data_IF_607643909382
#
_entry.id   IF_607643909382
#
_cell.length_a   1.000
_cell.length_b   1.000
_cell.length_c   1.000
_cell.angle_alpha   90.00
_cell.angle_beta   90.00
_cell.angle_gamma   90.00
#
_symmetry.space_group_name_H-M   'P 1'
#
loop_
_entity.id
_entity.type
_entity.pdbx_description
1 polymer ?
#
# COMPACT_ATOMS: atom_id res chain seq x y z
N UNK A 1 26.55 -28.68 -4.55
CA UNK A 1 26.71 -27.59 -4.09
C UNK A 1 25.28 -27.62 -3.30
N UNK A 2 25.73 -27.99 -2.25
CA UNK A 2 24.26 -28.10 -1.50
C UNK A 2 24.33 -26.88 -0.14
N UNK A 3 22.39 -26.31 -0.05
CA UNK A 3 21.99 -25.49 0.60
C UNK A 3 22.50 -25.92 1.87
N UNK A 4 23.17 -25.81 2.67
CA UNK A 4 23.87 -25.52 3.91
C UNK A 4 24.75 -24.80 4.42
N UNK A 5 25.76 -24.28 3.73
CA UNK A 5 26.85 -23.67 4.01
C UNK A 5 26.37 -22.03 3.60
N UNK A 6 25.24 -21.32 4.32
CA UNK A 6 24.77 -20.39 3.56
C UNK A 6 26.40 -19.14 3.37
N UNK A 7 27.20 -19.41 4.41
CA UNK A 7 27.96 -18.33 4.48
C UNK A 7 29.26 -18.22 3.32
N UNK A 8 29.10 -19.20 2.51
CA UNK A 8 29.77 -19.82 1.36
C UNK A 8 29.06 -19.52 0.08
N UNK A 9 27.92 -19.03 0.10
CA UNK A 9 26.79 -19.03 -1.39
C UNK A 9 26.52 -17.44 -1.92
N UNK A 10 26.98 -17.43 -2.93
CA UNK A 10 26.89 -16.13 -4.07
C UNK A 10 25.64 -15.56 -3.67
N UNK A 11 24.30 -15.85 -3.69
CA UNK A 11 23.02 -15.39 -3.62
C UNK A 11 22.88 -15.29 -1.92
N UNK A 12 23.26 -15.54 -1.10
CA UNK A 12 23.16 -15.13 0.34
C UNK A 12 24.27 -14.31 0.68
N UNK A 13 25.21 -14.42 0.08
CA UNK A 13 26.55 -13.07 -0.07
C UNK A 13 26.53 -12.08 -0.29
N UNK A 14 25.30 -12.01 -1.93
CA UNK A 14 24.79 -11.10 -2.62
C UNK A 14 23.59 -10.17 -2.12
N UNK A 15 22.62 -10.92 -1.16
CA UNK A 15 22.24 -10.41 -0.40
C UNK A 15 20.60 -10.83 -0.96
N UNK A 16 20.51 -11.94 -2.03
CA UNK A 16 19.13 -12.15 -2.99
C UNK A 16 18.54 -13.44 -2.86
N UNK A 17 19.14 -13.88 -1.33
CA UNK A 17 18.65 -15.01 -0.14
C UNK A 17 19.11 -14.22 1.15
N UNK A 18 18.07 -14.57 2.21
CA UNK A 18 18.37 -14.22 3.30
C UNK A 18 17.58 -15.63 4.04
N UNK A 19 17.33 -16.83 3.16
CA UNK A 19 17.27 -18.09 3.57
C UNK A 19 15.56 -17.72 3.52
N UNK A 20 14.98 -19.33 3.09
CA UNK A 20 13.68 -19.30 3.19
C UNK A 20 12.82 -19.83 3.92
N UNK A 21 12.06 -18.46 4.49
CA UNK A 21 10.82 -19.22 5.48
C UNK A 21 9.60 -20.24 4.87
N UNK A 22 9.09 -21.04 6.15
CA UNK A 22 8.20 -21.96 4.96
C UNK A 22 8.72 -23.01 4.25
N UNK A 23 9.91 -22.83 4.32
CA UNK A 23 10.00 -24.36 2.87
C UNK A 23 10.63 -25.63 3.95
N UNK A 24 10.68 -25.48 5.50
CA UNK A 24 11.11 -26.65 6.01
C UNK A 24 12.29 -27.09 5.44
N UNK A 25 13.38 -26.36 5.03
CA UNK A 25 14.23 -26.75 4.69
C UNK A 25 15.47 -26.74 6.08
N UNK A 26 15.03 -27.10 7.36
CA UNK A 26 15.84 -27.75 8.36
C UNK A 26 15.74 -29.14 7.96
N UNK A 27 14.87 -29.78 7.58
CA UNK A 27 14.53 -31.08 7.55
C UNK A 27 14.95 -31.64 6.26
N UNK A 28 15.00 -31.07 4.95
CA UNK A 28 15.00 -31.81 3.55
C UNK A 28 15.92 -31.25 2.57
N UNK A 29 16.70 -32.15 2.83
CA UNK A 29 18.33 -31.87 1.67
C UNK A 29 18.00 -31.84 0.75
N UNK A 30 18.17 -30.88 -0.33
CA UNK A 30 18.33 -30.48 -1.91
C UNK A 30 19.29 -31.82 -2.38
N UNK A 31 18.42 -32.58 -2.67
CA UNK A 31 18.89 -34.15 -3.10
C UNK A 31 19.41 -33.66 -4.68
N UNK A 32 20.41 -34.43 -5.25
CA UNK A 32 20.61 -34.67 -6.83
C UNK A 32 19.74 -35.25 -7.28
N UNK A 33 18.85 -34.63 -8.75
CA UNK A 33 18.12 -35.22 -8.69
C UNK A 33 16.66 -35.41 -8.58
N UNK A 34 16.28 -33.99 -7.56
CA UNK A 34 14.95 -33.88 -7.45
C UNK A 34 14.53 -32.18 -8.49
N UNK A 35 13.41 -32.51 -9.27
CA UNK A 35 13.09 -31.15 -10.28
C UNK A 35 12.42 -30.14 -9.07
N UNK A 36 13.39 -29.33 -8.84
CA UNK A 36 12.78 -27.77 -8.47
C UNK A 36 11.76 -27.09 -9.47
N UNK A 37 11.11 -27.75 -10.54
CA UNK A 37 10.22 -27.56 -11.40
C UNK A 37 9.09 -27.21 -10.66
N UNK A 38 8.50 -27.86 -9.63
CA UNK A 38 7.35 -28.30 -8.65
C UNK A 38 7.20 -27.08 -7.39
N UNK A 39 8.66 -26.34 -7.13
CA UNK A 39 7.81 -25.31 -6.32
C UNK A 39 7.12 -24.20 -6.78
N UNK A 40 6.39 -23.35 -6.11
CA UNK A 40 6.02 -22.39 -6.75
C UNK A 40 6.88 -21.23 -6.15
N UNK A 41 7.90 -20.67 -5.42
CA UNK A 41 8.86 -20.19 -5.23
C UNK A 41 9.62 -19.78 -6.48
N UNK A 42 10.16 -18.69 -6.66
CA UNK A 42 11.15 -18.39 -7.33
C UNK A 42 12.85 -18.52 -6.71
N UNK A 43 13.26 -19.52 -7.22
CA UNK A 43 14.72 -20.16 -6.72
C UNK A 43 15.75 -19.00 -7.25
N UNK A 44 16.65 -18.57 -6.53
CA UNK A 44 17.83 -17.94 -7.50
C UNK A 44 18.88 -19.42 -8.57
N UNK A 45 18.29 -20.31 -8.10
CA UNK A 45 19.31 -21.84 -9.05
C UNK A 45 18.53 -22.51 -10.11
N UNK A 46 17.06 -22.23 -9.90
CA UNK A 46 15.98 -22.21 -11.17
C UNK A 46 16.60 -21.68 -12.70
N UNK A 47 16.98 -22.61 -13.60
CA UNK A 47 17.15 -22.26 -15.15
C UNK A 47 16.45 -20.52 -14.98
N UNK A 48 16.57 -19.78 -15.96
CA UNK A 48 16.17 -18.78 -16.53
C UNK A 48 15.41 -17.83 -15.80
N UNK A 49 15.99 -18.01 -14.44
CA UNK A 49 14.95 -17.05 -13.26
C UNK A 49 16.11 -15.75 -13.26
N UNK A 50 17.78 -15.42 -13.82
CA UNK A 50 18.43 -14.29 -13.51
C UNK A 50 17.60 -13.91 -15.19
N UNK A 51 18.01 -14.59 -16.08
CA UNK A 51 17.11 -14.11 -17.31
C UNK A 51 15.94 -13.78 -17.61
N UNK A 52 14.70 -13.68 -16.98
CA UNK A 52 13.63 -13.13 -16.19
C UNK A 52 13.65 -11.91 -15.33
N UNK A 53 14.98 -11.57 -14.22
CA UNK A 53 15.23 -10.70 -13.64
C UNK A 53 15.84 -9.59 -14.00
N UNK A 54 17.14 -9.85 -15.00
CA UNK A 54 18.10 -8.89 -15.74
C UNK A 54 17.21 -8.59 -17.08
N UNK A 55 16.72 -9.27 -17.61
CA UNK A 55 15.65 -9.22 -18.77
C UNK A 55 14.62 -8.28 -18.30
N UNK A 56 13.86 -8.51 -17.99
CA UNK A 56 12.42 -8.25 -17.70
C UNK A 56 12.35 -7.06 -16.89
N UNK A 57 12.83 -7.09 -15.79
CA UNK A 57 12.88 -6.29 -14.75
C UNK A 57 14.15 -5.44 -14.91
N UNK A 58 15.22 -6.13 -15.65
CA UNK A 58 16.39 -5.15 -15.83
C UNK A 58 17.56 -4.91 -14.12
N UNK A 59 17.43 -6.00 -13.38
CA UNK A 59 18.18 -6.11 -12.38
C UNK A 59 17.56 -6.47 -11.34
N UNK A 60 17.84 -6.24 -10.05
CA UNK A 60 17.16 -6.25 -8.74
C UNK A 60 17.18 -4.82 -7.79
N UNK A 61 17.68 -4.08 -7.95
CA UNK A 61 18.19 -2.00 -7.69
C UNK A 61 16.44 -1.88 -8.54
N UNK A 62 15.99 -1.04 -7.30
CA UNK A 62 14.97 -0.26 -7.59
C UNK A 62 15.59 1.11 -8.46
N UNK A 63 14.62 1.22 -9.64
CA UNK A 63 14.81 2.02 -10.91
C UNK A 63 15.39 3.57 -10.43
N UNK A 64 15.77 4.62 -11.19
CA UNK A 64 16.03 5.79 -11.18
C UNK A 64 15.16 6.49 -12.53
N UNK A 65 14.55 7.13 -11.92
CA UNK A 65 13.95 8.36 -12.32
C UNK A 65 12.81 9.28 -11.66
N UNK A 66 12.05 9.95 -12.75
CA UNK A 66 10.91 11.10 -11.75
C UNK A 66 10.01 10.66 -11.09
N UNK A 67 9.05 11.01 -10.43
CA UNK A 67 7.94 10.92 -10.13
C UNK A 67 7.44 12.32 -9.59
N UNK A 68 6.32 12.33 -10.64
CA UNK A 68 5.50 13.20 -10.07
C UNK A 68 4.40 12.94 -8.91
N UNK A 69 4.58 13.89 -7.86
CA UNK A 69 3.24 13.63 -6.50
C UNK A 69 2.48 14.35 -6.88
N UNK A 70 1.50 13.64 -5.70
CA UNK A 70 -0.22 14.33 -5.69
C UNK A 70 -0.09 15.47 -4.34
N UNK A 71 -0.67 16.44 -4.27
CA UNK A 71 -0.42 17.08 -3.28
C UNK A 71 -2.10 16.27 -2.32
N UNK A 72 -2.22 15.59 -1.10
CA UNK A 72 -2.98 14.71 -0.69
C UNK A 72 -3.43 15.76 0.85
N UNK A 73 -4.80 15.38 1.01
CA UNK A 73 -5.13 15.69 2.33
C UNK A 73 -4.97 15.11 3.38
N UNK A 74 -4.83 15.90 4.71
CA UNK A 74 -4.72 15.60 6.21
C UNK A 74 -5.63 13.93 5.70
N UNK A 75 -6.86 13.93 5.55
CA UNK A 75 -7.58 12.64 5.84
C UNK A 75 -8.01 12.29 4.14
N UNK A 76 -8.11 11.15 3.90
CA UNK A 76 -8.50 10.67 2.20
C UNK A 76 -9.25 9.10 2.69
N UNK A 77 -10.55 9.14 3.22
CA UNK A 77 -11.54 7.99 3.24
C UNK A 77 -11.34 7.21 1.53
N UNK A 78 -11.71 5.64 2.03
CA UNK A 78 -11.55 5.44 1.20
C UNK A 78 -13.09 4.48 0.75
N UNK A 79 -13.56 4.50 -0.93
CA UNK A 79 -14.94 3.95 -1.45
C UNK A 79 -14.61 2.54 -1.89
N UNK A 80 -15.02 1.76 -1.40
CA UNK A 80 -15.16 0.25 -2.09
C UNK A 80 -16.07 -0.20 -3.03
N UNK A 81 -17.28 0.75 -2.67
CA UNK A 81 -18.58 0.01 -3.53
C UNK A 81 -19.02 1.52 -3.92
N UNK A 82 -19.75 1.48 -5.39
CA UNK A 82 -20.57 2.83 -5.34
C UNK A 82 -21.65 3.50 -4.43
N UNK A 83 -21.46 4.68 -3.76
CA UNK A 83 -22.41 5.47 -3.48
C UNK A 83 -24.01 5.52 -4.03
N UNK A 84 -25.03 5.65 -3.48
CA UNK A 84 -26.33 6.12 -3.69
C UNK A 84 -27.05 7.29 -3.47
N UNK A 85 -25.86 7.94 -2.23
CA UNK A 85 -26.84 9.01 -1.52
C UNK A 85 -25.50 10.06 -2.35
N UNK A 86 -25.31 11.47 -2.43
CA UNK A 86 -24.32 12.52 -2.83
C UNK A 86 -24.20 13.06 -1.37
N UNK A 87 -23.11 12.95 -1.05
CA UNK A 87 -22.58 13.96 0.12
C UNK A 87 -23.34 15.38 -0.26
N UNK A 88 -23.33 16.21 0.78
CA UNK A 88 -23.34 17.50 0.65
C UNK A 88 -22.45 18.49 0.15
N UNK A 89 -22.16 19.47 -0.02
CA UNK A 89 -20.99 20.52 -1.06
C UNK A 89 -20.06 20.36 1.01
N UNK A 90 -18.82 20.21 0.26
CA UNK A 90 -17.30 20.12 1.24
C UNK A 90 -17.68 18.74 2.36
N UNK A 91 -18.65 17.75 1.76
CA UNK A 91 -18.82 16.30 3.07
C UNK A 91 -17.60 15.60 2.37
N UNK A 92 -17.65 15.91 1.17
CA UNK A 92 -16.05 14.50 0.48
C UNK A 92 -15.48 15.24 -0.20
N UNK A 93 -15.05 16.17 -0.12
CA UNK A 93 -13.69 16.96 -0.77
C UNK A 93 -12.70 15.90 -1.48
N UNK A 94 -12.21 14.69 -1.00
CA UNK A 94 -11.45 14.06 -1.33
C UNK A 94 -12.01 12.25 -1.12
N UNK A 95 -11.82 11.76 -1.97
CA UNK A 95 -11.96 9.92 -2.00
C UNK A 95 -10.64 9.26 -2.65
N UNK A 96 -10.32 8.57 -2.17
CA UNK A 96 -9.55 7.08 -3.22
C UNK A 96 -10.89 5.95 -2.99
N UNK A 97 -10.44 5.39 -4.09
CA UNK A 97 -11.43 4.53 -5.18
C UNK A 97 -11.13 3.32 -4.95
N UNK A 98 -11.51 2.38 -4.40
CA UNK A 98 -10.79 0.99 -4.31
C UNK A 98 -10.55 0.24 -5.62
N UNK A 99 -9.55 0.36 -6.38
CA UNK A 99 -9.38 -0.51 -7.98
C UNK A 99 -9.78 -1.61 -7.94
N UNK A 100 -10.00 -2.33 -7.09
CA UNK A 100 -10.37 -3.60 -7.22
C UNK A 100 -12.00 -3.65 -7.20
N UNK A 101 -12.40 -3.18 -7.12
CA UNK A 101 -13.67 -2.66 -7.14
C UNK A 101 -14.41 -2.50 -8.31
N UNK A 102 -13.93 -1.80 -8.84
CA UNK A 102 -14.10 -0.93 -10.36
C UNK A 102 -13.78 -1.32 -11.45
N UNK A 103 -13.27 -2.35 -11.61
CA UNK A 103 -12.44 -2.78 -12.79
C UNK A 103 -13.00 -2.58 -14.35
N UNK A 104 -14.16 -2.81 -14.18
CA UNK A 104 -14.60 -2.93 -15.65
C UNK A 104 -14.96 -1.29 -16.03
N UNK A 105 -16.01 -1.00 -15.57
CA UNK A 105 -16.86 -0.06 -15.87
C UNK A 105 -16.11 1.37 -15.77
N UNK A 106 -15.10 1.80 -14.96
CA UNK A 106 -14.31 2.61 -14.27
C UNK A 106 -13.97 3.62 -15.81
N UNK A 107 -13.71 2.56 -16.94
CA UNK A 107 -12.66 2.43 -18.42
C UNK A 107 -13.44 3.34 -19.26
N UNK A 108 -14.99 3.22 -19.34
CA UNK A 108 -16.10 4.14 -20.04
C UNK A 108 -16.82 4.97 -19.43
N UNK A 109 -17.05 5.06 -17.83
CA UNK A 109 -17.48 6.50 -17.15
C UNK A 109 -17.07 6.87 -16.74
N UNK A 110 -15.76 6.24 -16.48
CA UNK A 110 -15.13 7.34 -15.74
C UNK A 110 -14.99 7.07 -14.16
N UNK A 111 -13.72 7.19 -13.14
CA UNK A 111 -13.39 6.71 -11.60
C UNK A 111 -14.63 7.47 -10.93
N UNK A 112 -14.94 8.97 -11.16
CA UNK A 112 -16.09 9.41 -10.31
C UNK A 112 -17.38 9.13 -10.21
N UNK A 113 -18.14 8.71 -11.88
CA UNK A 113 -19.49 8.19 -11.82
C UNK A 113 -19.73 6.76 -11.79
N UNK A 114 -18.33 5.84 -12.03
CA UNK A 114 -18.99 4.39 -11.24
C UNK A 114 -18.41 4.23 -9.74
N UNK A 115 -17.90 5.55 -9.33
CA UNK A 115 -18.25 4.82 -7.53
C UNK A 115 -19.12 6.25 -7.23
N UNK A 116 -20.07 6.81 -7.66
CA UNK A 116 -21.17 8.00 -7.55
C UNK A 116 -20.65 9.23 -6.89
N UNK A 117 -19.20 9.60 -7.00
CA UNK A 117 -18.70 10.69 -6.56
C UNK A 117 -19.51 12.00 -7.28
N UNK A 118 -19.14 13.24 -6.72
CA UNK A 118 -19.61 14.57 -7.38
C UNK A 118 -18.83 14.93 -8.29
N UNK A 119 -18.68 15.51 -9.06
CA UNK A 119 -17.52 15.89 -9.76
C UNK A 119 -16.46 17.22 -9.18
N UNK A 120 -16.26 17.38 -8.25
CA UNK A 120 -16.25 18.16 -7.41
C UNK A 120 -14.80 17.65 -6.31
N UNK A 121 -15.19 16.10 -6.15
CA UNK A 121 -14.71 15.33 -5.07
C UNK A 121 -13.62 14.80 -6.21
N UNK A 122 -12.11 15.49 -5.28
CA UNK A 122 -10.94 14.77 -5.51
C UNK A 122 -10.76 13.51 -5.78
N UNK A 123 -9.95 12.65 -6.49
CA UNK A 123 -10.27 11.43 -6.61
C UNK A 123 -8.81 10.71 -6.39
N UNK A 124 -8.20 9.59 -5.81
CA UNK A 124 -6.56 8.98 -6.01
C UNK A 124 -7.24 7.63 -5.89
N UNK A 125 -6.43 6.84 -7.08
CA UNK A 125 -7.03 5.51 -7.47
C UNK A 125 -6.35 4.45 -6.15
N UNK A 126 -6.86 3.74 -5.50
CA UNK A 126 -6.15 2.80 -4.45
C UNK A 126 -6.15 1.58 -5.13
N UNK A 127 -5.03 1.56 -5.08
CA UNK A 127 -4.16 0.09 -5.70
C UNK A 127 -3.66 -0.67 -4.49
N UNK A 128 -4.23 -0.87 -3.83
CA UNK A 128 -4.19 -2.11 -2.18
C UNK A 128 -5.46 -3.17 -2.53
N UNK A 129 -4.96 -3.86 -3.65
CA UNK A 129 -5.86 -4.91 -4.16
C UNK A 129 -5.17 -6.16 -4.35
N UNK A 130 -5.96 -7.21 -4.63
CA UNK A 130 -4.66 -8.84 -4.71
C UNK A 130 -4.32 -8.69 -5.73
N UNK A 131 -2.94 -9.41 -5.64
CA UNK A 131 -1.61 -8.96 -6.66
C UNK A 131 -1.86 -10.00 -8.45
N UNK A 132 -2.89 -10.52 -8.45
CA UNK A 132 -3.58 -11.09 -9.79
C UNK A 132 -4.31 -9.72 -10.55
N UNK A 133 -4.91 -9.19 -9.38
CA UNK A 133 -5.05 -7.68 -9.98
C UNK A 133 -4.24 -6.49 -10.68
N UNK A 134 -2.96 -6.42 -9.85
CA UNK A 134 -1.83 -5.44 -9.50
C UNK A 134 -1.12 -6.56 -10.96
N UNK A 135 -0.95 -7.63 -11.13
CA UNK A 135 -0.57 -8.16 -12.65
C UNK A 135 -1.79 -7.61 -13.70
N UNK A 136 -2.64 -8.06 -14.11
CA UNK A 136 -3.96 -7.12 -15.25
C UNK A 136 -3.69 -6.09 -14.89
N UNK A 137 -3.77 -5.20 -14.34
CA UNK A 137 -3.29 -3.79 -14.24
C UNK A 137 -2.09 -3.31 -14.87
N UNK A 138 -0.72 -3.98 -14.87
CA UNK A 138 0.38 -4.00 -15.30
C UNK A 138 -0.18 -4.25 -16.64
N UNK A 139 0.00 -5.21 -17.18
CA UNK A 139 -0.64 -5.66 -18.68
C UNK A 139 -1.52 -4.67 -19.02
N UNK A 140 -2.15 -3.76 -18.67
CA UNK A 140 -2.92 -2.89 -19.09
C UNK A 140 -3.04 -1.13 -19.14
N UNK A 141 -1.74 -0.96 -18.37
CA UNK A 141 -1.15 0.48 -17.87
C UNK A 141 -1.52 1.62 -18.73
N UNK A 142 -1.20 1.44 -20.01
CA UNK A 142 -1.95 2.57 -21.05
C UNK A 142 -3.29 2.85 -20.85
N UNK A 143 -4.06 2.20 -21.20
CA UNK A 143 -5.36 2.23 -20.77
C UNK A 143 -5.76 3.01 -19.42
N UNK A 144 -5.37 2.39 -18.18
CA UNK A 144 -5.33 2.72 -16.63
C UNK A 144 -4.61 4.12 -17.14
N UNK A 145 -3.40 4.62 -17.33
CA UNK A 145 -3.10 6.12 -17.57
C UNK A 145 -3.90 7.19 -18.01
N UNK A 146 -4.39 6.36 -19.25
CA UNK A 146 -5.33 7.10 -20.14
C UNK A 146 -6.78 7.27 -19.23
N UNK A 147 -7.34 6.75 -18.56
CA UNK A 147 -8.28 7.35 -17.46
C UNK A 147 -8.28 7.62 -16.58
N UNK A 148 -7.39 7.16 -16.01
CA UNK A 148 -6.33 8.49 -14.83
C UNK A 148 -6.32 9.83 -14.98
N UNK A 149 -5.73 10.15 -16.35
CA UNK A 149 -5.43 11.92 -16.68
C UNK A 149 -6.82 12.07 -17.12
N UNK A 150 -8.15 11.35 -17.90
CA UNK A 150 -9.04 12.09 -18.36
C UNK A 150 -10.11 12.51 -16.91
N UNK A 151 -9.89 11.37 -15.63
CA UNK A 151 -10.05 11.78 -14.11
C UNK A 151 -9.27 12.73 -13.58
N UNK A 152 -8.75 13.29 -14.37
CA UNK A 152 -7.63 14.37 -13.17
C UNK A 152 -7.68 13.30 -11.71
N UNK A 153 -7.27 11.99 -12.06
CA UNK A 153 -7.10 11.21 -10.43
C UNK A 153 -5.11 11.28 -10.36
N UNK A 154 -5.10 11.20 -9.12
CA UNK A 154 -3.53 10.42 -8.73
C UNK A 154 -4.25 9.17 -8.60
N UNK A 155 -3.05 8.58 -7.91
CA UNK A 155 -2.88 7.10 -7.87
C UNK A 155 -1.95 6.56 -6.56
N UNK A 156 -2.44 5.77 -6.09
CA UNK A 156 -1.35 4.90 -5.11
C UNK A 156 -0.71 4.22 -6.34
N UNK A 157 0.80 4.05 -6.49
CA UNK A 157 1.57 3.00 -7.23
C UNK A 157 1.00 1.72 -6.82
N UNK A 158 1.08 0.75 -7.46
CA UNK A 158 1.04 -0.89 -7.14
C UNK A 158 2.31 -1.53 -6.32
N UNK A 159 0.65 -1.68 -4.92
CA UNK A 159 1.78 -2.37 -3.91
C UNK A 159 1.85 -4.13 -4.23
N UNK A 160 2.71 -4.36 -5.38
CA UNK A 160 2.82 -6.00 -5.17
C UNK A 160 3.58 -5.96 -3.73
N UNK A 161 2.89 -7.75 -3.65
CA UNK A 161 3.09 -8.15 -1.74
C UNK A 161 3.88 -8.75 -1.40
N UNK A 162 4.59 -8.11 -0.23
CA UNK A 162 5.73 -8.77 -0.09
C UNK A 162 5.76 -9.43 1.46
N UNK A 163 5.40 -11.33 1.20
CA UNK A 163 5.07 -11.90 1.80
C UNK A 163 6.36 -12.61 3.08
N UNK A 164 5.66 -12.70 4.44
CA UNK A 164 7.22 -13.12 5.24
C UNK A 164 7.53 -14.42 5.57
N UNK A 165 6.41 -15.21 4.60
CA UNK A 165 6.82 -16.52 3.86
C UNK A 165 7.48 -16.38 2.76
N UNK A 166 7.51 -15.23 1.88
CA UNK A 166 8.39 -16.07 0.39
C UNK A 166 9.36 -15.48 0.73
N UNK A 167 10.88 -16.05 -0.45
CA UNK A 167 11.82 -16.30 -0.48
C UNK A 167 12.31 -14.83 -0.99
N UNK A 168 13.62 -14.05 -0.88
CA UNK A 168 14.56 -12.59 -0.76
C UNK A 168 14.20 -12.02 -1.79
N UNK A 169 14.42 -12.96 -2.87
CA UNK A 169 14.37 -13.03 -4.22
C UNK A 169 13.15 -12.40 -4.72
N UNK A 170 11.98 -12.44 -4.33
CA UNK A 170 10.73 -12.50 -4.87
C UNK A 170 9.92 -10.93 -4.17
N UNK A 171 10.54 -10.68 -2.87
CA UNK A 171 10.16 -9.45 -2.50
C UNK A 171 11.36 -8.41 -3.09
N UNK A 172 12.55 -8.36 -3.08
CA UNK A 172 12.84 -7.70 -4.10
C UNK A 172 12.61 -7.35 -5.56
N UNK A 173 12.10 -8.44 -6.13
CA UNK A 173 11.23 -8.80 -7.17
C UNK A 173 9.86 -7.75 -7.21
N UNK A 174 9.23 -7.79 -6.42
CA UNK A 174 8.28 -7.34 -6.18
C UNK A 174 7.59 -5.94 -5.60
N UNK A 175 9.66 -5.75 -5.12
CA UNK A 175 9.28 -4.03 -4.68
C UNK A 175 9.87 -3.64 -6.08
N UNK A 176 10.42 -4.10 -6.48
CA UNK A 176 11.37 -3.25 -8.26
C UNK A 176 9.61 -3.07 -9.29
N UNK A 177 8.99 -4.13 -9.29
CA UNK A 177 7.74 -3.83 -10.20
C UNK A 177 6.92 -2.39 -9.64
N UNK A 178 6.69 -2.37 -8.52
CA UNK A 178 5.78 -1.72 -7.95
C UNK A 178 6.93 -0.33 -8.57
N UNK A 179 7.75 -0.15 -8.21
CA UNK A 179 8.73 1.35 -8.84
C UNK A 179 8.74 1.25 -9.77
N UNK A 180 8.62 0.38 -10.55
CA UNK A 180 8.86 0.44 -12.02
C UNK A 180 7.41 0.93 -12.81
N UNK A 181 6.30 0.62 -12.26
CA UNK A 181 4.95 0.88 -12.10
C UNK A 181 4.99 2.35 -11.94
N UNK A 182 5.09 2.97 -10.84
CA UNK A 182 5.35 4.12 -9.90
C UNK A 182 6.07 5.28 -11.16
N UNK A 183 7.18 4.57 -11.86
CA UNK A 183 7.65 5.65 -12.85
C UNK A 183 6.97 5.38 -14.08
N UNK A 184 6.17 4.37 -14.51
CA UNK A 184 5.73 4.38 -15.75
C UNK A 184 4.47 5.39 -15.32
N UNK A 185 3.31 5.20 -14.41
CA UNK A 185 2.20 6.16 -13.96
C UNK A 185 2.74 8.08 -14.32
N UNK A 186 3.94 8.13 -13.56
CA UNK A 186 4.38 9.15 -13.12
C UNK A 186 5.00 9.78 -15.16
N UNK A 187 5.72 9.36 -15.57
CA UNK A 187 6.01 8.93 -17.00
C UNK A 187 4.81 9.34 -18.10
N UNK A 188 3.65 8.43 -17.92
CA UNK A 188 2.36 9.01 -18.39
C UNK A 188 1.67 10.15 -17.18
N UNK A 189 2.07 11.08 -16.89
CA UNK A 189 1.64 12.38 -16.21
C UNK A 189 0.12 12.00 -15.67
N UNK A 190 0.51 11.30 -14.66
CA UNK A 190 -0.28 10.33 -13.40
C UNK A 190 0.21 11.11 -12.04
N UNK A 191 -0.33 11.71 -11.02
CA UNK A 191 0.20 12.37 -10.06
C UNK A 191 0.69 11.06 -9.05
N UNK A 192 1.59 10.17 -8.82
CA UNK A 192 1.51 8.89 -7.90
C UNK A 192 2.24 8.94 -6.53
N UNK A 193 1.92 8.01 -5.82
CA UNK A 193 1.64 7.95 -4.29
C UNK A 193 3.01 6.45 -4.48
N UNK A 194 4.19 7.13 -4.18
CA UNK A 194 5.14 5.57 -3.84
C UNK A 194 5.01 4.94 -2.95
N UNK A 195 4.25 3.55 -3.18
CA UNK A 195 4.22 2.75 -1.92
C UNK A 195 5.42 1.78 -1.60
N UNK A 196 5.40 1.64 -0.06
CA UNK A 196 6.63 1.20 0.41
C UNK A 196 6.03 -0.44 1.08
N UNK A 197 6.69 -1.32 0.22
CA UNK A 197 6.42 -3.08 0.60
C UNK A 197 8.21 -3.31 1.15
N UNK A 198 7.77 -3.57 2.38
CA UNK A 198 8.99 -4.04 3.06
C UNK A 198 9.22 -5.66 4.12
N UNK A 199 10.28 -5.98 4.02
CA UNK A 199 10.20 -6.97 5.05
C UNK A 199 11.66 -6.59 6.07
N UNK A 200 12.27 -6.72 5.67
CA UNK A 200 13.42 -6.61 6.65
C UNK A 200 14.08 -4.70 6.20
N UNK A 201 14.72 -4.31 7.32
CA UNK A 201 15.22 -2.87 7.73
C UNK A 201 15.60 -2.56 5.94
N UNK A 202 16.79 -3.20 5.44
CA UNK A 202 17.46 -2.87 4.43
C UNK A 202 16.07 -2.69 3.36
N UNK A 203 15.13 -2.82 3.22
CA UNK A 203 14.34 -2.85 2.33
C UNK A 203 13.73 -1.18 2.16
N UNK A 204 13.68 -0.21 3.81
CA UNK A 204 13.43 0.93 3.84
C UNK A 204 14.69 2.13 3.00
N UNK A 205 15.51 1.43 3.49
CA UNK A 205 16.89 1.74 3.07
C UNK A 205 16.47 2.00 1.77
N UNK A 206 16.38 1.04 0.99
CA UNK A 206 15.87 1.72 -0.86
C UNK A 206 15.01 2.00 -1.20
N UNK A 207 13.97 1.78 -0.35
CA UNK A 207 12.65 2.88 -0.89
C UNK A 207 13.18 4.44 -0.59
N UNK A 208 14.03 4.79 0.68
CA UNK A 208 14.34 6.04 0.81
C UNK A 208 15.45 6.44 0.05
N UNK A 209 15.82 5.40 -0.49
CA UNK A 209 17.47 5.70 -1.45
C UNK A 209 16.26 6.31 -2.90
N UNK A 210 15.77 5.75 -3.04
CA UNK A 210 14.26 5.47 -4.42
C UNK A 210 13.43 6.87 -4.32
N UNK A 211 13.00 7.28 -2.79
CA UNK A 211 12.31 8.57 -2.63
C UNK A 211 13.34 9.61 -2.73
N UNK A 212 14.71 9.58 -2.41
CA UNK A 212 15.45 10.96 -3.03
C UNK A 212 15.18 11.14 -4.28
N UNK A 213 16.04 10.03 -4.94
CA UNK A 213 16.77 9.94 -6.29
C UNK A 213 15.82 10.54 -7.17
N UNK A 214 14.53 9.74 -7.08
CA UNK A 214 12.84 10.08 -7.52
C UNK A 214 12.69 11.87 -7.40
N UNK A 215 12.91 12.17 -6.44
CA UNK A 215 12.28 13.11 -5.93
C UNK A 215 10.32 13.04 -5.39
N UNK A 216 10.41 11.82 -5.27
CA UNK A 216 8.95 12.02 -4.70
C UNK A 216 8.74 12.08 -3.70
N UNK A 217 7.44 13.07 -3.76
CA UNK A 217 7.13 14.21 -2.75
C UNK A 217 5.71 13.33 -1.78
N UNK A 218 5.67 12.23 -2.00
CA UNK A 218 4.32 11.46 -1.97
C UNK A 218 5.20 10.08 -1.41
N UNK A 219 4.50 9.16 -0.29
CA UNK A 219 4.97 7.81 -0.06
C UNK A 219 3.91 6.91 0.68
N UNK A 220 3.30 5.97 0.92
CA UNK A 220 2.44 5.22 1.73
C UNK A 220 3.28 4.34 2.43
N UNK A 221 3.17 4.28 3.62
CA UNK A 221 3.15 3.02 4.32
C UNK A 221 2.03 2.83 5.19
N UNK A 222 1.88 1.19 4.96
CA UNK A 222 0.54 0.47 5.15
C UNK A 222 1.02 -0.16 6.72
N UNK A 223 0.11 -0.66 6.85
CA UNK A 223 -0.53 -1.34 8.53
C UNK A 223 -1.29 -2.53 8.51
N UNK A 224 -1.76 -2.20 7.05
CA UNK A 224 -3.40 -3.69 6.61
C UNK A 224 -3.05 -5.01 7.40
N UNK A 225 -2.10 -5.36 7.39
CA UNK A 225 -1.59 -6.94 7.53
C UNK A 225 -1.19 -6.94 9.08
N UNK A 226 -0.70 -5.86 10.16
CA UNK A 226 -0.45 -5.74 11.41
C UNK A 226 -1.34 -6.39 12.19
N UNK A 227 -1.22 -7.90 12.77
CA UNK A 227 -1.77 -8.05 13.71
C UNK A 227 -2.89 -8.51 13.81
N UNK A 228 -3.60 -8.81 12.30
CA UNK A 228 -5.01 -9.01 11.78
C UNK A 228 -4.80 -11.30 11.91
N UNK A 229 -4.06 -11.97 11.99
CA UNK A 229 -3.97 -13.02 11.80
C UNK A 229 -2.68 -13.99 12.97
N UNK A 230 -3.02 -14.09 13.49
CA UNK A 230 -1.65 -15.35 14.62
C UNK A 230 -0.23 -14.15 15.39
N UNK A 231 0.04 -12.82 14.42
CA UNK A 231 0.76 -12.45 15.01
C UNK A 231 0.39 -11.00 15.82
N UNK A 232 1.15 -12.01 17.15
CA UNK A 232 1.00 -11.07 18.30
C UNK A 232 1.29 -9.65 18.62
N UNK A 233 1.19 -8.76 19.79
CA UNK A 233 1.12 -7.36 19.79
C UNK A 233 2.82 -7.33 19.75
N UNK A 234 3.55 -7.77 18.92
CA UNK A 234 4.93 -7.41 19.11
C UNK A 234 5.00 -6.71 17.17
N UNK A 235 4.10 -7.44 16.54
CA UNK A 235 4.23 -7.39 15.09
C UNK A 235 4.05 -5.66 15.10
N UNK A 236 2.65 -5.46 15.81
CA UNK A 236 2.40 -3.81 15.86
C UNK A 236 3.64 -2.90 16.15
N UNK A 237 4.93 -3.22 17.44
CA UNK A 237 5.53 -2.56 17.56
C UNK A 237 6.93 -2.77 16.59
N UNK A 238 7.17 -3.85 15.97
CA UNK A 238 8.03 -3.80 15.15
C UNK A 238 7.58 -2.84 13.66
N UNK A 239 6.16 -2.62 13.02
CA UNK A 239 5.93 -1.92 12.23
C UNK A 239 6.02 -0.40 12.51
N UNK A 240 5.84 -0.16 14.00
CA UNK A 240 5.72 0.47 14.41
C UNK A 240 7.11 1.81 14.43
N UNK A 241 7.93 0.86 14.61
CA UNK A 241 9.64 0.96 14.75
C UNK A 241 10.26 1.37 12.98
N UNK A 242 9.47 0.46 12.52
CA UNK A 242 10.18 0.66 10.77
C UNK A 242 9.48 1.46 10.27
N UNK A 243 8.47 2.11 10.68
CA UNK A 243 7.65 3.67 10.52
C UNK A 243 8.69 4.74 11.07
N UNK A 244 9.05 4.59 11.99
CA UNK A 244 9.72 5.75 12.78
C UNK A 244 11.15 6.03 12.08
N UNK A 245 11.56 4.79 11.92
CA UNK A 245 13.10 4.16 11.16
C UNK A 245 12.98 4.95 9.49
N UNK A 246 11.78 4.81 8.79
CA UNK A 246 11.49 5.17 7.35
C UNK A 246 11.52 6.88 7.50
N UNK A 247 10.61 7.35 8.27
CA UNK A 247 10.41 8.70 8.36
C UNK A 247 12.07 9.30 8.84
N UNK A 248 12.74 9.03 9.43
CA UNK A 248 14.01 8.96 10.05
C UNK A 248 14.28 9.59 8.59
N UNK A 249 14.73 8.33 7.45
CA UNK A 249 15.50 8.57 6.41
C UNK A 249 15.45 9.38 4.94
N UNK A 250 13.79 9.80 5.04
CA UNK A 250 13.22 9.89 3.81
C UNK A 250 13.44 12.10 4.40
N UNK A 251 13.26 12.72 3.24
CA UNK A 251 13.48 14.35 3.07
C UNK A 251 12.37 14.83 4.12
N UNK A 252 12.50 15.31 4.62
CA UNK A 252 11.48 16.10 5.80
C UNK A 252 10.07 16.76 5.14
N UNK A 253 10.15 17.09 4.22
CA UNK A 253 9.45 18.16 3.11
C UNK A 253 8.01 16.28 2.56
N UNK A 254 8.61 15.20 2.48
CA UNK A 254 7.94 13.95 2.40
C UNK A 254 6.36 13.87 2.90
N UNK A 255 5.69 13.94 2.53
CA UNK A 255 4.33 13.39 2.98
C UNK A 255 4.23 11.82 3.22
N UNK A 256 3.72 11.35 3.96
CA UNK A 256 3.54 10.35 4.33
C UNK A 256 2.05 9.86 4.16
N UNK A 257 1.25 8.54 3.55
CA UNK A 257 0.25 8.70 3.46
C UNK A 257 0.13 7.08 4.67
N UNK A 258 -0.58 7.07 5.44
CA UNK A 258 -0.50 6.19 6.44
C UNK A 258 -1.76 5.35 6.49
N UNK A 259 -1.76 4.10 5.66
CA UNK A 259 -2.60 2.82 5.43
C UNK A 259 -3.22 2.10 5.98
N UNK A 260 -3.98 1.88 7.17
CA UNK A 260 -4.72 0.44 7.61
C UNK A 260 -4.66 1.25 9.17
N UNK A 261 -3.74 2.25 9.94
CA UNK A 261 -3.93 2.15 10.86
C UNK A 261 -5.03 3.36 11.81
N UNK A 262 -5.72 3.04 11.71
CA UNK A 262 -7.07 3.68 11.76
C UNK A 262 -7.71 3.41 13.13
N UNK A 263 -6.79 3.12 14.13
CA UNK A 263 -7.64 2.90 15.81
C UNK A 263 -7.39 4.09 16.74
N UNK A 264 -8.15 4.56 16.89
CA UNK A 264 -7.90 5.96 18.39
C UNK A 264 -6.73 5.57 19.03
N UNK A 265 -6.50 4.02 19.45
CA UNK A 265 -5.36 4.12 20.56
C UNK A 265 -4.14 3.70 19.44
N UNK A 266 -3.96 3.79 17.90
CA UNK A 266 -2.77 3.67 17.54
C UNK A 266 -2.44 4.39 16.78
N UNK A 267 -3.11 5.80 16.18
CA UNK A 267 -3.13 6.99 15.48
C UNK A 267 -2.27 7.60 16.28
N UNK A 268 -2.61 7.91 17.66
CA UNK A 268 -1.09 9.39 18.30
C UNK A 268 0.13 8.48 18.53
N UNK A 269 0.34 7.28 18.31
CA UNK A 269 1.82 6.41 18.41
C UNK A 269 2.22 6.41 16.94
N UNK A 270 1.52 6.68 15.77
CA UNK A 270 2.07 6.34 14.61
C UNK A 270 2.01 8.19 14.50
N UNK A 271 1.01 9.20 14.44
CA UNK A 271 1.56 10.06 14.62
C UNK A 271 2.77 10.76 15.12
N UNK A 272 3.28 10.60 16.63
CA UNK A 272 4.27 10.60 17.28
C UNK A 272 5.37 10.03 16.45
N UNK A 273 5.35 8.96 16.10
CA UNK A 273 6.41 7.95 15.45
C UNK A 273 6.84 9.10 13.78
N UNK A 274 5.71 9.94 13.11
CA UNK A 274 6.00 10.46 12.08
C UNK A 274 6.78 12.08 12.85
N UNK A 275 6.88 12.53 13.94
CA UNK A 275 7.36 13.54 14.29
C UNK A 275 6.54 14.40 13.60
N UNK A 276 7.13 15.84 13.33
CA UNK A 276 6.89 17.24 12.72
C UNK A 276 6.31 17.24 10.64
N UNK A 277 6.19 15.29 10.51
CA UNK A 277 6.17 15.05 8.81
C UNK A 277 4.70 15.39 8.96
N UNK A 278 4.36 15.51 7.93
CA UNK A 278 3.03 16.12 6.64
C UNK A 278 2.68 14.13 6.45
N UNK A 279 1.30 14.36 7.19
CA UNK A 279 0.83 12.77 7.06
C UNK A 279 -0.67 12.93 6.31
N UNK A 280 -0.89 11.78 5.20
CA UNK A 280 -2.42 11.26 5.69
C UNK A 280 -2.88 10.44 6.06
N UNK A 281 -3.98 10.14 6.52
CA UNK A 281 -4.66 8.95 6.87
C UNK A 281 -5.52 8.46 5.73
N UNK A 282 -5.23 7.35 5.38
CA UNK A 282 -6.11 6.55 4.52
C UNK A 282 -6.64 5.81 5.21
N UNK A 283 -8.49 6.27 4.95
CA UNK A 283 -9.34 5.27 6.02
C UNK A 283 -10.31 4.35 5.53
N UNK A 284 -10.26 3.38 5.37
CA UNK A 284 -11.06 2.12 4.49
C UNK A 284 -12.46 1.94 5.67
N UNK A 285 -11.94 1.89 7.26
CA UNK A 285 -12.86 1.36 8.48
C UNK A 285 -14.13 2.53 8.32
N UNK A 286 -13.95 3.55 8.05
CA UNK A 286 -15.46 4.47 7.52
C UNK A 286 -16.32 3.21 6.85
N UNK A 287 -15.78 2.90 6.08
CA UNK A 287 -17.01 2.59 4.80
C UNK A 287 -16.77 1.61 5.30
N UNK A 288 -15.86 0.33 6.03
CA UNK A 288 -16.58 -1.01 5.68
C UNK A 288 -17.33 -1.10 7.39
N UNK A 289 -17.22 0.14 8.26
CA UNK A 289 -17.98 0.21 9.38
C UNK A 289 -19.21 0.44 9.10
N UNK A 290 -19.53 1.14 8.19
CA UNK A 290 -20.74 1.69 7.54
C UNK A 290 -21.60 1.17 6.68
N UNK A 291 -20.99 0.21 6.16
CA UNK A 291 -22.02 -1.22 5.34
C UNK A 291 -21.81 -2.25 6.46
N UNK A 292 -22.04 -2.17 7.79
CA UNK A 292 -22.12 -2.85 8.67
C UNK A 292 -23.02 -2.15 10.06
N UNK A 293 -23.64 -1.16 9.34
CA UNK A 293 -24.80 -0.19 10.35
C UNK A 293 -23.68 0.06 11.72
N UNK A 294 -22.36 0.31 11.90
CA UNK A 294 -21.75 0.74 12.84
C UNK A 294 -21.28 2.31 12.81
N UNK A 295 -21.04 3.15 13.72
CA UNK A 295 -20.66 3.90 13.78
C UNK A 295 -18.96 3.74 14.12
N UNK A 296 -18.12 4.31 13.45
CA UNK A 296 -16.91 4.50 14.01
C UNK A 296 -16.27 4.94 15.28
N UNK A 297 -15.36 4.71 16.25
CA UNK A 297 -14.76 4.80 17.51
C UNK A 297 -16.16 5.05 18.60
N UNK A 298 -17.06 4.85 18.71
CA UNK A 298 -18.22 4.06 19.46
C UNK A 298 -17.60 3.06 21.00
N UNK A 299 -17.82 3.59 22.01
CA UNK A 299 -17.22 2.40 22.94
C UNK A 299 -17.81 1.53 22.99
N UNK A 300 -18.74 1.02 22.72
CA UNK A 300 -19.07 -0.77 22.68
C UNK A 300 -19.88 -0.74 20.96
N UNK A 301 -19.53 -2.10 20.46
CA UNK A 301 -19.94 -2.49 18.92
C UNK A 301 -22.08 -2.43 19.02
N UNK A 302 -22.07 -2.51 20.20
CA UNK A 302 -23.44 -2.59 20.56
C UNK A 302 -24.35 -1.17 20.52
N UNK A 303 -23.33 -0.24 20.88
CA UNK A 303 -23.90 1.41 21.17
C UNK A 303 -23.74 2.05 19.80
N UNK A 304 -22.76 1.21 18.77
CA UNK A 304 -22.43 1.50 17.28
C UNK A 304 -23.55 1.62 16.39
N UNK A 305 -24.12 0.19 16.58
CA UNK A 305 -25.20 0.11 16.00
C UNK A 305 -26.64 0.06 16.81
N UNK A 306 -26.80 0.72 17.64
CA UNK A 306 -28.07 1.52 18.02
C UNK A 306 -27.93 2.88 17.80
N UNK A 307 -26.41 3.65 17.76
CA UNK A 307 -26.31 5.18 17.10
C UNK A 307 -26.24 4.91 15.76
N UNK A 308 -26.18 4.06 14.99
CA UNK A 308 -26.08 3.63 13.45
C UNK A 308 -27.34 3.38 12.74
N UNK A 309 -28.53 3.06 13.78
CA UNK A 309 -29.61 2.05 13.05
C UNK A 309 -30.68 2.65 12.12
N UNK A 310 -30.68 3.90 12.21
CA UNK A 310 -31.46 4.72 11.80
C UNK A 310 -31.21 5.69 10.87
N UNK A 311 -29.92 5.31 10.04
CA UNK A 311 -28.97 6.13 9.12
C UNK A 311 -29.11 5.30 7.99
N UNK A 312 -29.37 5.80 6.80
CA UNK A 312 -29.05 5.12 5.75
C UNK A 312 -27.12 5.29 5.44
N UNK A 313 -26.86 3.99 4.94
CA UNK A 313 -25.32 4.01 4.87
C UNK A 313 -24.31 4.28 4.43
N UNK A 314 -24.94 5.40 3.66
CA UNK A 314 -24.47 6.31 2.96
C UNK A 314 -23.72 7.51 3.73
N UNK A 315 -24.68 7.88 4.45
CA UNK A 315 -25.07 9.32 5.49
C UNK A 315 -24.17 8.89 6.93
N UNK A 316 -24.39 7.28 7.39
CA UNK A 316 -23.45 6.81 8.07
C UNK A 316 -22.03 6.71 7.99
N UNK A 317 -21.43 6.49 6.64
CA UNK A 317 -20.19 6.49 6.30
C UNK A 317 -19.72 8.05 6.37
N UNK A 318 -20.67 8.85 5.43
CA UNK A 318 -20.44 10.49 5.93
C UNK A 318 -19.84 10.91 7.74
N UNK A 319 -20.75 10.45 8.09
CA UNK A 319 -20.70 10.32 9.86
C UNK A 319 -19.47 9.82 10.20
N UNK A 320 -19.13 8.86 9.45
CA UNK A 320 -17.91 8.16 10.39
C UNK A 320 -16.79 8.88 9.39
N UNK A 321 -16.50 9.50 8.22
CA UNK A 321 -15.36 10.33 7.84
C UNK A 321 -15.49 11.26 8.15
N UNK A 322 -16.39 12.49 8.89
CA UNK A 322 -16.01 13.11 9.74
C UNK A 322 -15.70 13.11 10.80
N UNK A 323 -16.14 12.34 11.97
CA UNK A 323 -15.73 11.30 13.37
C UNK A 323 -14.06 11.23 13.27
N UNK A 324 -13.67 10.41 12.49
CA UNK A 324 -12.07 10.09 11.89
C UNK A 324 -11.65 11.18 11.38
N UNK A 325 -11.98 11.87 10.94
CA UNK A 325 -11.01 13.42 9.88
C UNK A 325 -10.84 13.81 11.38
N UNK A 326 -11.85 14.44 11.75
CA UNK A 326 -12.08 15.09 13.01
C UNK A 326 -10.67 14.96 13.77
N UNK A 327 -10.85 14.16 14.69
CA UNK A 327 -9.89 13.20 15.42
C UNK A 327 -8.41 13.03 14.98
N UNK A 328 -8.42 13.04 14.04
CA UNK A 328 -7.00 12.92 13.09
C UNK A 328 -6.20 14.31 13.12
N UNK A 329 -7.18 15.03 12.67
CA UNK A 329 -6.71 16.26 11.63
C UNK A 329 -6.44 17.14 13.77
N UNK A 330 -7.47 16.92 14.72
CA UNK A 330 -6.91 17.54 16.01
C UNK A 330 -5.49 16.71 16.29
N UNK A 331 -5.37 15.44 16.32
CA UNK A 331 -4.05 14.89 16.41
C UNK A 331 -2.61 15.52 15.47
N UNK A 332 -3.16 16.33 14.46
CA UNK A 332 -1.94 16.74 13.66
C UNK A 332 -1.66 18.35 14.15
N UNK A 333 -2.50 18.89 14.29
CA UNK A 333 -2.60 19.90 14.58
C UNK A 333 -2.41 20.27 16.32
N UNK A 334 -2.60 19.39 17.39
CA UNK A 334 -1.74 19.09 18.53
C UNK A 334 0.33 18.93 18.35
N UNK A 335 0.57 19.01 16.83
CA UNK A 335 1.62 19.07 16.90
C UNK A 335 2.71 19.63 16.22
N UNK A 336 1.80 21.17 15.64
CA UNK A 336 2.09 22.18 15.06
C UNK A 336 3.31 22.98 16.42
#
# INVERSE_FOLDING_TARGET
MLCGECGGCPAYLDGFCSGCPGCGRLAAKCVPGRQCRACGYICPDRPGVWDAAYGKYKGLVLPVGEIVSPVLPPYLPVVTAPLHERPGPGELPWAAVHGGKFRARAWEKGIRETAGLPGETEVVLDLYVPDEAIKSFLKKKDRWSAALKVNRAAAFAPNVSVYEDSPRLEHLLAMKSSALAALELSKAGVPVVVDVSWYEKADLDRWAAFIRKSGAGCAAFSFQTVGRQNKGGSAWKGYLAGFRYFCSLIPPSVLVAVVGAVSPRRLPAVAAAAGKRPLTLVDTVSFVSARRGLLVFSSRVRDARKEGRDMPLDRLFFENVRRVAGFWEGLLDSKK
#
